data_IF_312626030023
#
_entry.id   IF_312626030023
#
_cell.length_a   1.000
_cell.length_b   1.000
_cell.length_c   1.000
_cell.angle_alpha   90.00
_cell.angle_beta   90.00
_cell.angle_gamma   90.00
#
_symmetry.space_group_name_H-M   'P 1'
#
loop_
_entity.id
_entity.type
_entity.pdbx_description
1 polymer ?
#
# COMPACT_ATOMS: atom_id res chain seq x y z
N UNK A 1 2.79 -0.39 0.01
CA UNK A 1 3.20 -0.95 1.46
C UNK A 1 1.72 -0.45 2.76
N UNK A 2 1.28 1.15 2.84
CA UNK A 2 0.75 1.44 3.83
C UNK A 2 -1.09 1.23 3.72
N UNK A 3 -1.15 0.95 2.56
CA UNK A 3 -2.80 0.48 2.21
C UNK A 3 -2.76 -0.73 2.76
N UNK A 4 -2.11 -1.69 2.26
CA UNK A 4 -2.19 -2.64 2.88
C UNK A 4 -1.72 -3.40 4.17
N UNK A 5 -1.55 -2.40 5.11
CA UNK A 5 -1.22 -2.61 6.39
C UNK A 5 -2.53 -2.08 7.50
N UNK A 6 -2.73 -0.62 6.74
CA UNK A 6 -4.10 0.03 7.13
C UNK A 6 -5.61 0.14 6.83
N UNK A 7 -5.83 -0.17 5.69
CA UNK A 7 -6.42 -0.51 5.35
C UNK A 7 -7.16 -1.62 4.27
N UNK A 8 -6.38 -2.41 3.92
CA UNK A 8 -6.55 -3.69 3.64
C UNK A 8 -7.21 -4.71 4.42
N UNK A 9 -8.87 -5.11 4.19
CA UNK A 9 -9.72 -6.13 5.33
C UNK A 9 -8.66 -7.33 5.22
N UNK A 10 -8.54 -7.90 4.11
CA UNK A 10 -8.12 -8.92 3.84
C UNK A 10 -6.73 -9.18 5.53
N UNK A 11 -5.83 -8.47 4.83
CA UNK A 11 -4.78 -8.18 5.65
C UNK A 11 -4.61 -7.96 7.25
N UNK A 12 -5.48 -6.98 7.43
CA UNK A 12 -6.03 -6.59 8.64
C UNK A 12 -6.99 -7.85 9.77
N UNK A 13 -7.84 -8.89 8.78
CA UNK A 13 -8.18 -9.60 9.11
C UNK A 13 -7.33 -10.36 9.41
N UNK A 14 -6.23 -11.23 8.86
CA UNK A 14 -5.38 -12.41 8.75
C UNK A 14 -4.41 -11.97 9.91
N UNK A 15 -3.77 -11.00 10.21
CA UNK A 15 -3.29 -10.67 11.09
C UNK A 15 -3.98 -10.57 12.45
N UNK A 16 -4.98 -10.05 12.59
CA UNK A 16 -5.88 -10.52 13.74
C UNK A 16 -5.72 -12.25 13.89
N UNK A 17 -6.17 -13.10 12.82
CA UNK A 17 -6.68 -14.49 13.08
C UNK A 17 -4.81 -14.89 13.42
N UNK A 18 -4.03 -14.26 13.76
CA UNK A 18 -2.48 -14.95 14.10
C UNK A 18 -2.84 -14.54 15.17
N UNK A 19 -3.64 -14.21 16.15
CA UNK A 19 -3.57 -14.35 17.91
C UNK A 19 -4.40 -15.49 18.04
N UNK A 20 -5.36 -15.99 16.92
CA UNK A 20 -6.24 -16.89 17.34
C UNK A 20 -5.28 -18.24 17.02
N UNK A 21 -3.85 -17.96 16.26
CA UNK A 21 -3.37 -19.28 15.92
C UNK A 21 -3.64 -20.41 14.91
N UNK A 22 -4.43 -19.56 14.10
CA UNK A 22 -5.15 -20.02 12.61
C UNK A 22 -4.68 -19.28 11.12
N UNK A 23 -4.06 -18.36 11.54
CA UNK A 23 -3.41 -16.85 10.63
C UNK A 23 -1.73 -18.10 10.49
N UNK A 24 -1.51 -17.88 9.23
CA UNK A 24 0.09 -17.88 8.35
C UNK A 24 0.38 -16.73 7.99
N UNK A 25 1.58 -16.04 8.77
CA UNK A 25 2.14 -14.63 8.53
C UNK A 25 2.58 -14.37 7.12
N UNK A 26 3.58 -15.83 6.55
CA UNK A 26 4.15 -15.18 5.26
C UNK A 26 3.31 -15.44 4.38
N UNK A 27 1.82 -16.20 4.57
CA UNK A 27 1.18 -15.73 3.51
C UNK A 27 0.28 -14.38 3.52
N UNK A 28 0.03 -14.07 4.53
CA UNK A 28 -0.87 -12.34 4.47
C UNK A 28 0.34 -11.32 4.04
N UNK A 29 1.41 -11.62 4.58
CA UNK A 29 2.63 -10.68 4.08
C UNK A 29 3.22 -10.95 2.91
N UNK A 30 2.79 -11.69 1.73
CA UNK A 30 3.34 -12.08 0.93
C UNK A 30 3.04 -10.62 -0.08
N UNK A 31 1.88 -9.93 0.24
CA UNK A 31 1.86 -8.87 -0.29
C UNK A 31 2.73 -7.93 -0.51
N UNK A 32 3.55 -7.67 0.63
CA UNK A 32 4.89 -6.14 0.91
C UNK A 32 5.77 -6.33 -0.23
N UNK A 33 6.11 -5.40 -0.82
CA UNK A 33 7.30 -5.51 -1.43
C UNK A 33 8.41 -5.95 -0.49
N UNK A 34 9.92 -6.38 -0.80
CA UNK A 34 11.22 -6.31 -0.39
C UNK A 34 11.37 -5.20 -0.12
N UNK A 35 11.52 -4.12 -0.72
CA UNK A 35 11.80 -2.76 -0.41
C UNK A 35 10.89 -1.52 -0.13
N UNK A 36 10.55 -0.90 0.63
CA UNK A 36 9.90 0.37 1.17
C UNK A 36 10.92 1.45 1.23
N UNK A 37 10.52 2.74 1.14
CA UNK A 37 10.95 3.91 1.99
C UNK A 37 10.03 4.89 1.77
N UNK A 38 10.30 5.59 3.24
CA UNK A 38 9.80 6.70 3.78
C UNK A 38 10.79 7.72 3.73
N UNK A 39 10.14 8.72 2.86
CA UNK A 39 10.82 10.55 2.98
C UNK A 39 10.15 11.27 3.30
N UNK A 40 10.44 11.59 4.82
CA UNK A 40 9.53 13.35 5.13
C UNK A 40 9.64 14.21 4.23
N UNK A 41 7.87 14.93 4.31
CA UNK A 41 7.50 15.92 3.39
C UNK A 41 8.01 15.47 1.72
N UNK A 42 8.05 14.53 1.64
CA UNK A 42 8.10 14.03 -0.06
C UNK A 42 7.32 14.84 -1.10
N UNK A 43 7.76 15.26 -1.42
CA UNK A 43 7.19 16.05 -2.66
C UNK A 43 7.52 15.46 -4.23
N UNK A 44 6.83 15.28 -5.69
CA UNK A 44 7.11 15.22 -6.36
C UNK A 44 7.96 16.44 -7.06
N UNK A 45 8.60 16.29 -7.98
CA UNK A 45 8.52 17.54 -8.99
C UNK A 45 7.92 17.67 -9.85
N UNK A 46 7.39 19.05 -10.20
CA UNK A 46 6.95 19.67 -10.60
C UNK A 46 7.02 19.19 -12.20
N UNK A 47 6.04 19.05 -12.88
CA UNK A 47 5.77 18.22 -13.96
C UNK A 47 6.82 16.90 -14.67
N UNK A 48 6.92 16.54 -13.66
CA UNK A 48 7.90 15.09 -13.88
C UNK A 48 6.82 14.12 -13.83
N UNK A 49 6.76 12.93 -14.47
CA UNK A 49 6.24 11.87 -14.58
C UNK A 49 5.87 11.55 -13.33
N UNK A 50 6.22 11.61 -12.19
CA UNK A 50 6.07 11.52 -10.36
C UNK A 50 4.66 12.33 -10.53
N UNK A 51 4.81 13.03 -10.68
CA UNK A 51 4.06 14.06 -10.17
C UNK A 51 2.48 13.93 -11.26
N UNK A 52 2.59 13.59 -12.35
CA UNK A 52 1.44 13.25 -13.54
C UNK A 52 0.68 11.72 -12.53
N UNK A 53 1.53 10.64 -12.10
CA UNK A 53 0.94 9.34 -11.42
C UNK A 53 0.26 9.99 -10.23
N UNK A 54 1.27 10.97 -9.08
CA UNK A 54 0.51 11.27 -7.98
C UNK A 54 -0.89 12.24 -8.22
N UNK A 55 -1.52 12.93 -9.03
CA UNK A 55 -2.45 13.50 -9.53
C UNK A 55 -3.40 12.72 -10.17
N UNK A 56 -2.99 11.58 -11.05
CA UNK A 56 -3.85 10.48 -11.24
C UNK A 56 -4.12 9.51 -10.24
N UNK A 57 -3.67 9.51 -8.99
CA UNK A 57 -4.19 8.54 -7.94
C UNK A 57 -5.10 10.08 -6.98
N UNK A 58 -4.68 10.99 -6.99
CA UNK A 58 -6.03 11.25 -5.91
C UNK A 58 -7.60 11.94 -7.05
N UNK A 59 -7.19 11.83 -8.36
CA UNK A 59 -8.66 11.89 -9.20
C UNK A 59 -8.87 10.49 -9.85
N UNK A 60 -9.55 9.88 -9.49
CA UNK A 60 -9.67 8.59 -10.12
C UNK A 60 -10.12 9.24 -11.66
N UNK A 61 -9.55 8.84 -12.80
CA UNK A 61 -9.50 8.51 -14.37
C UNK A 61 -10.63 7.52 -14.83
N UNK A 62 -10.97 7.89 -16.10
CA UNK A 62 -11.83 6.74 -16.63
C UNK A 62 -10.96 6.40 -18.05
N UNK A 63 -10.44 5.34 -18.05
CA UNK A 63 -9.87 4.85 -19.05
C UNK A 63 -10.04 4.24 -20.17
N UNK A 64 -11.03 3.95 -20.16
CA UNK A 64 -11.71 2.71 -21.36
C UNK A 64 -12.93 4.03 -22.54
#
# INVERSE_FOLDING_TARGET
VEFNLVYDRGTVFGLKMLSSGVGRIESILMSLPENAKWLYAHEPEEGSPEAEIMEAFKTPQEWV
#
